data_IF_463507574258
#
_entry.id   IF_463507574258
#
_cell.length_a   1.000
_cell.length_b   1.000
_cell.length_c   1.000
_cell.angle_alpha   90.00
_cell.angle_beta   90.00
_cell.angle_gamma   90.00
#
_symmetry.space_group_name_H-M   'P 1'
#
loop_
_entity.id
_entity.type
_entity.pdbx_description
1 polymer ?
#
# COMPACT_ATOMS: atom_id res chain seq x y z
N UNK A 1 31.63 11.20 -3.12
CA UNK A 1 30.23 10.69 -2.24
C UNK A 1 30.96 10.61 -0.63
N UNK A 2 31.04 10.88 0.03
CA UNK A 2 31.25 10.09 1.23
C UNK A 2 30.00 9.09 1.67
N UNK A 3 29.71 8.35 2.04
CA UNK A 3 29.15 7.31 2.34
C UNK A 3 29.35 6.88 3.65
N UNK A 4 28.52 7.58 4.69
CA UNK A 4 28.79 6.34 5.87
C UNK A 4 27.48 6.25 6.17
N UNK A 5 27.48 4.31 6.41
CA UNK A 5 26.80 3.88 6.07
C UNK A 5 26.51 2.96 7.44
N UNK A 6 25.03 2.62 7.48
CA UNK A 6 24.68 2.51 9.29
C UNK A 6 23.28 1.41 8.72
N UNK A 7 23.52 -0.02 9.17
CA UNK A 7 22.46 -1.10 8.98
C UNK A 7 21.47 -0.35 10.15
N UNK A 8 20.01 -0.07 10.18
CA UNK A 8 19.20 0.34 11.36
C UNK A 8 18.21 -1.01 10.94
N UNK A 9 17.74 -1.47 9.78
CA UNK A 9 16.78 -2.63 9.74
C UNK A 9 16.58 -3.05 8.42
N UNK A 10 15.50 -4.42 8.81
CA UNK A 10 16.08 -5.50 7.54
C UNK A 10 14.66 -5.27 6.66
N UNK A 11 15.15 -5.43 5.54
CA UNK A 11 14.33 -5.87 4.33
C UNK A 11 13.40 -7.28 4.29
N UNK A 12 12.36 -7.29 4.90
CA UNK A 12 11.56 -8.62 5.08
C UNK A 12 11.17 -8.99 3.93
N UNK A 13 10.32 -10.50 3.36
CA UNK A 13 9.64 -10.85 2.63
C UNK A 13 8.38 -11.42 3.80
N UNK A 14 7.31 -10.78 3.53
CA UNK A 14 5.98 -11.74 4.46
C UNK A 14 4.88 -12.90 3.72
N UNK A 15 4.76 -13.77 4.12
CA UNK A 15 4.50 -15.01 3.05
C UNK A 15 3.42 -15.54 3.75
N UNK A 16 1.79 -15.46 3.45
CA UNK A 16 0.93 -15.67 3.99
C UNK A 16 0.72 -17.68 4.43
N UNK A 17 0.66 -17.55 5.59
CA UNK A 17 0.24 -18.92 5.88
C UNK A 17 -1.13 -19.40 5.55
N UNK A 18 -1.14 -20.46 4.71
CA UNK A 18 -2.56 -20.55 4.08
C UNK A 18 -3.36 -21.59 4.94
N UNK A 19 -3.76 -20.99 6.30
CA UNK A 19 -4.75 -21.72 6.88
C UNK A 19 -5.76 -21.02 7.73
N UNK A 20 -7.04 -20.75 7.01
CA UNK A 20 -7.70 -20.19 7.68
C UNK A 20 -9.36 -20.87 7.72
N UNK A 21 -9.51 -21.45 8.69
CA UNK A 21 -11.10 -22.40 9.14
C UNK A 21 -11.89 -21.46 9.16
N UNK A 22 -12.82 -21.27 7.62
CA UNK A 22 -14.18 -20.47 7.54
C UNK A 22 -15.04 -21.05 8.51
N UNK A 23 -15.39 -19.97 9.51
CA UNK A 23 -16.76 -20.84 10.11
C UNK A 23 -18.23 -20.21 8.75
N UNK A 24 -18.51 -21.30 8.66
CA UNK A 24 -19.72 -20.97 7.51
C UNK A 24 -20.35 -20.09 8.23
N UNK A 25 -20.37 -19.07 7.69
CA UNK A 25 -22.27 -17.67 8.11
C UNK A 25 -23.40 -18.39 7.54
N UNK A 26 -24.33 -18.16 8.47
CA UNK A 26 -25.70 -18.74 7.62
C UNK A 26 -26.07 -18.63 6.52
N UNK A 27 -26.47 -18.42 5.14
CA UNK A 27 -26.73 -18.46 4.05
C UNK A 27 -27.54 -17.30 4.17
N UNK A 28 -28.92 -17.06 5.04
CA UNK A 28 -29.77 -15.90 5.58
C UNK A 28 -28.83 -15.05 5.79
N UNK A 29 -27.58 -14.91 6.50
CA UNK A 29 -26.91 -13.60 6.23
C UNK A 29 -26.29 -12.64 5.40
N UNK A 30 -26.38 -13.71 4.13
CA UNK A 30 -25.43 -13.24 3.36
C UNK A 30 -26.16 -12.82 2.36
N UNK A 31 -26.40 -11.56 1.64
CA UNK A 31 -27.10 -10.91 0.55
C UNK A 31 -26.18 -11.39 -1.09
N UNK A 32 -27.30 -11.39 -1.70
CA UNK A 32 -26.64 -11.84 -3.02
C UNK A 32 -25.29 -10.83 -3.57
N UNK A 33 -24.47 -11.59 -4.59
CA UNK A 33 -23.08 -10.89 -5.14
C UNK A 33 -23.86 -9.77 -5.88
N UNK A 34 -25.06 -9.80 -6.56
CA UNK A 34 -26.31 -9.24 -7.49
C UNK A 34 -26.62 -7.69 -6.49
N UNK A 35 -27.09 -8.04 -5.66
CA UNK A 35 -27.61 -6.85 -4.25
C UNK A 35 -26.54 -5.88 -3.84
N UNK A 36 -25.26 -6.41 -3.67
CA UNK A 36 -23.93 -6.19 -3.45
C UNK A 36 -23.82 -5.15 -4.20
N UNK A 37 -23.90 -5.38 -5.25
CA UNK A 37 -23.04 -4.93 -6.75
C UNK A 37 -23.99 -3.72 -7.36
N UNK A 38 -25.53 -3.53 -7.17
CA UNK A 38 -25.92 -3.12 -7.03
C UNK A 38 -25.67 -1.85 -6.34
N UNK A 39 -25.89 -2.30 -4.94
CA UNK A 39 -25.69 -1.39 -3.76
C UNK A 39 -24.53 -0.16 -3.60
N UNK A 40 -23.00 -1.02 -3.93
CA UNK A 40 -22.30 -0.39 -4.16
C UNK A 40 -22.18 0.65 -5.59
N UNK A 41 -22.51 0.16 -6.52
CA UNK A 41 -22.68 0.92 -7.87
C UNK A 41 -23.76 2.49 -7.51
N UNK A 42 -24.71 2.32 -6.83
CA UNK A 42 -25.53 3.16 -6.53
C UNK A 42 -25.00 3.95 -5.81
N UNK A 43 -24.20 3.98 -4.31
CA UNK A 43 -23.45 4.79 -3.56
C UNK A 43 -22.50 5.41 -4.23
N UNK A 44 -21.90 4.58 -4.86
CA UNK A 44 -20.35 5.36 -5.77
C UNK A 44 -20.83 6.41 -6.67
N UNK A 45 -22.04 6.35 -7.25
CA UNK A 45 -22.37 6.78 -8.51
C UNK A 45 -23.70 8.12 -7.99
N UNK A 46 -24.24 7.96 -6.79
CA UNK A 46 -25.45 8.94 -6.44
C UNK A 46 -26.93 8.85 -7.31
N UNK A 47 -26.95 7.91 -7.84
CA UNK A 47 -27.94 7.38 -8.91
C UNK A 47 -28.11 6.22 -9.54
N UNK A 48 -29.45 5.83 -9.43
CA UNK A 48 -29.89 4.32 -9.59
C UNK A 48 -29.67 4.33 -11.19
N UNK A 49 -30.00 5.67 -12.32
CA UNK A 49 -29.67 5.77 -13.30
C UNK A 49 -28.04 5.09 -14.03
N UNK A 50 -27.33 5.86 -13.39
CA UNK A 50 -25.86 6.11 -13.57
C UNK A 50 -25.26 4.68 -12.94
N UNK A 51 -25.42 3.53 -12.21
CA UNK A 51 -25.45 2.47 -11.86
C UNK A 51 -25.98 1.10 -12.47
N UNK A 52 -27.16 1.56 -13.23
CA UNK A 52 -27.63 0.93 -14.12
C UNK A 52 -26.79 0.88 -15.46
N UNK A 53 -26.65 2.19 -15.91
CA UNK A 53 -25.70 2.25 -16.88
C UNK A 53 -24.29 1.32 -17.05
N UNK A 54 -23.37 1.66 -15.67
CA UNK A 54 -22.24 0.81 -15.25
C UNK A 54 -22.39 -0.93 -15.24
N UNK A 55 -23.93 -1.17 -15.09
CA UNK A 55 -23.92 -2.76 -14.89
C UNK A 55 -24.51 -3.26 -15.82
N UNK A 56 -24.46 -2.63 -17.01
CA UNK A 56 -25.54 -3.06 -18.02
C UNK A 56 -26.96 -3.65 -17.60
N UNK A 57 -27.90 -3.02 -17.06
CA UNK A 57 -29.26 -3.27 -15.86
C UNK A 57 -30.05 -2.11 -16.53
N UNK A 58 -31.22 -2.68 -16.10
CA UNK A 58 -32.35 -1.31 -16.76
C UNK A 58 -32.38 -0.66 -15.22
N UNK A 59 -32.86 1.08 -14.91
CA UNK A 59 -32.91 1.89 -13.91
C UNK A 59 -33.88 0.39 -12.90
N UNK A 60 -34.89 -0.13 -13.09
CA UNK A 60 -36.07 -0.38 -12.74
C UNK A 60 -35.94 -2.08 -11.79
N UNK A 61 -34.45 -2.41 -13.01
CA UNK A 61 -33.56 -3.39 -12.11
C UNK A 61 -32.83 -3.29 -11.21
N UNK A 62 -31.99 -2.22 -10.88
CA UNK A 62 -31.17 -1.54 -9.94
C UNK A 62 -32.29 -1.35 -8.71
N UNK A 63 -33.27 -0.65 -9.07
CA UNK A 63 -33.84 0.27 -7.97
C UNK A 63 -34.73 -1.65 -6.96
N UNK A 64 -35.25 -2.39 -8.16
CA UNK A 64 -35.46 -3.34 -7.25
C UNK A 64 -34.71 -4.44 -6.62
N UNK A 65 -32.73 -4.08 -7.39
CA UNK A 65 -32.31 -4.82 -6.36
C UNK A 65 -32.05 -4.04 -4.90
N UNK A 66 -31.60 -2.45 -5.09
CA UNK A 66 -31.67 -2.06 -3.75
C UNK A 66 -32.76 -1.96 -2.48
N UNK A 67 -34.02 -2.30 -3.20
CA UNK A 67 -35.32 -2.66 -2.04
C UNK A 67 -35.46 -4.04 -1.57
N UNK A 68 -34.89 -5.30 -2.47
CA UNK A 68 -34.45 -6.46 -2.00
C UNK A 68 -33.52 -6.43 -1.03
N UNK A 69 -32.18 -5.77 -1.36
CA UNK A 69 -31.36 -5.50 0.24
C UNK A 69 -31.96 -5.05 0.97
N UNK A 70 -32.66 -3.82 0.93
CA UNK A 70 -32.97 -2.74 2.13
C UNK A 70 -33.77 -4.06 3.16
N UNK A 71 -35.05 -4.66 2.23
CA UNK A 71 -36.05 -5.44 2.85
C UNK A 71 -35.39 -6.87 3.52
N UNK A 72 -34.17 -7.17 3.07
CA UNK A 72 -33.27 -8.58 3.65
C UNK A 72 -32.45 -8.01 5.13
N UNK A 73 -32.01 -6.82 4.84
CA UNK A 73 -31.21 -6.25 6.12
C UNK A 73 -31.80 -5.68 7.35
N UNK A 74 -33.53 -5.28 7.12
CA UNK A 74 -34.40 -4.51 7.74
C UNK A 74 -34.36 -3.00 7.93
N UNK A 75 -33.59 -2.50 7.04
CA UNK A 75 -33.27 -1.17 7.17
C UNK A 75 -33.04 -0.24 5.90
N UNK A 76 -33.45 1.20 5.74
CA UNK A 76 -33.12 1.42 4.37
C UNK A 76 -32.20 2.24 4.63
N UNK A 77 -31.30 2.03 3.14
CA UNK A 77 -30.34 2.07 2.84
C UNK A 77 -29.95 3.58 2.18
N UNK A 78 -31.40 4.09 1.70
CA UNK A 78 -30.84 5.13 1.41
C UNK A 78 -32.28 5.96 1.60
N UNK A 79 -32.19 7.32 1.31
CA UNK A 79 -33.52 8.51 1.61
C UNK A 79 -33.65 9.49 0.49
N UNK A 80 -35.15 9.61 0.01
CA UNK A 80 -34.81 10.05 -0.83
C UNK A 80 -35.57 11.78 -0.25
N UNK A 81 -34.21 12.55 -1.42
CA UNK A 81 -34.15 14.28 -0.66
C UNK A 81 -34.24 14.78 -2.29
N UNK A 82 -35.52 15.09 -2.21
CA UNK A 82 -35.97 15.69 -3.53
C UNK A 82 -35.94 15.03 -4.76
N UNK A 83 -34.71 14.90 -5.60
CA UNK A 83 -34.65 14.31 -6.53
C UNK A 83 -33.72 13.10 -6.23
N UNK A 84 -32.83 13.17 -5.38
CA UNK A 84 -31.52 12.42 -5.15
C UNK A 84 -31.30 11.20 -4.30
N UNK A 85 -30.99 10.45 -4.42
CA UNK A 85 -31.10 9.15 -3.83
C UNK A 85 -29.45 9.30 -2.34
N UNK A 86 -30.09 9.71 -1.82
CA UNK A 86 -28.45 9.96 -0.41
C UNK A 86 -28.78 8.32 0.94
N UNK A 87 -27.27 8.26 0.21
CA UNK A 87 -27.38 6.87 1.31
C UNK A 87 -27.35 7.29 2.91
N UNK A 88 -27.86 6.17 3.96
CA UNK A 88 -28.03 6.46 4.97
C UNK A 88 -26.46 6.21 5.87
N UNK A 89 -26.32 6.65 6.97
CA UNK A 89 -24.80 6.45 7.66
C UNK A 89 -24.58 5.10 8.12
N UNK A 90 -25.74 4.51 8.13
CA UNK A 90 -25.59 2.58 8.49
C UNK A 90 -25.29 2.55 6.61
N UNK A 91 -25.81 2.81 5.69
CA UNK A 91 -25.39 2.18 4.00
C UNK A 91 -23.98 2.78 4.43
N UNK A 92 -23.66 3.92 4.39
CA UNK A 92 -22.08 4.71 4.12
C UNK A 92 -20.80 3.49 4.47
N UNK A 93 -21.44 3.09 5.80
CA UNK A 93 -20.42 2.08 6.93
C UNK A 93 -20.32 0.86 6.18
N UNK A 94 -21.72 0.23 5.49
CA UNK A 94 -21.96 -0.68 5.25
C UNK A 94 -20.90 -1.13 3.86
N UNK A 95 -21.21 0.14 3.16
CA UNK A 95 -20.37 0.24 1.52
C UNK A 95 -18.81 0.07 2.01
N UNK A 96 -18.57 0.57 2.67
CA UNK A 96 -17.04 0.11 2.82
C UNK A 96 -16.43 -1.55 3.15
N UNK A 97 -17.76 -2.25 3.69
CA UNK A 97 -17.07 -3.53 3.76
C UNK A 97 -17.39 -4.58 2.84
N UNK A 98 -18.64 -3.81 1.77
CA UNK A 98 -18.76 -4.53 0.74
C UNK A 98 -18.39 -4.03 -0.78
N UNK A 99 -17.57 -3.32 -0.15
CA UNK A 99 -16.44 -2.62 -1.77
C UNK A 99 -15.47 -3.80 -1.47
N UNK A 100 -15.07 -3.86 -0.24
CA UNK A 100 -13.88 -4.37 0.73
C UNK A 100 -14.27 -6.15 -0.25
N UNK A 101 -15.60 -6.60 0.03
CA UNK A 101 -15.85 -7.89 -0.04
C UNK A 101 -15.49 -8.38 -2.16
N UNK A 102 -16.35 -7.14 -2.49
CA UNK A 102 -16.13 -7.49 -3.51
C UNK A 102 -14.91 -7.51 -4.72
N UNK A 103 -14.03 -6.67 -4.32
CA UNK A 103 -12.97 -6.59 -4.90
C UNK A 103 -12.44 -7.95 -3.91
N UNK A 104 -12.17 -8.65 -3.37
CA UNK A 104 -11.75 -9.90 -2.86
C UNK A 104 -11.87 -10.95 -3.57
N UNK A 105 -13.55 -11.05 -3.81
CA UNK A 105 -14.21 -12.06 -4.75
C UNK A 105 -13.74 -11.74 -5.90
N UNK A 106 -13.53 -10.13 -6.63
CA UNK A 106 -12.65 -10.07 -8.52
C UNK A 106 -11.08 -10.81 -8.17
N UNK A 107 -10.59 -9.99 -7.31
CA UNK A 107 -9.22 -10.62 -7.59
C UNK A 107 -9.16 -12.26 -7.25
N UNK A 108 -9.78 -12.85 -6.43
CA UNK A 108 -10.26 -14.24 -6.35
C UNK A 108 -10.58 -14.98 -7.82
N UNK A 109 -11.38 -14.41 -8.19
CA UNK A 109 -11.58 -14.90 -9.96
C UNK A 109 -10.91 -14.84 -10.76
N UNK A 110 -10.15 -13.70 -10.52
CA UNK A 110 -9.14 -13.06 -11.89
C UNK A 110 -7.86 -14.33 -11.54
N UNK A 111 -7.61 -14.60 -10.32
CA UNK A 111 -6.72 -15.37 -9.92
C UNK A 111 -7.02 -16.73 -10.50
N UNK A 112 -8.25 -17.42 -10.43
CA UNK A 112 -8.71 -18.49 -10.79
C UNK A 112 -8.57 -18.85 -12.55
N UNK A 113 -8.87 -17.09 -12.83
CA UNK A 113 -8.30 -17.66 -14.59
C UNK A 113 -7.71 -17.47 -15.49
N UNK A 114 -6.52 -16.51 -14.51
CA UNK A 114 -5.17 -16.72 -14.68
C UNK A 114 -4.38 -18.06 -14.58
N UNK A 115 -4.85 -18.73 -13.69
CA UNK A 115 -4.19 -20.32 -13.61
C UNK A 115 -4.25 -21.13 -14.44
N UNK A 116 -4.41 -21.22 -15.71
CA UNK A 116 -4.42 -22.13 -16.83
C UNK A 116 -3.04 -22.27 -17.28
N UNK A 117 -2.41 -21.88 -16.74
CA UNK A 117 -0.97 -21.95 -17.61
C UNK A 117 0.20 -21.63 -16.64
N UNK A 118 0.31 -21.42 -15.30
CA UNK A 118 1.29 -20.46 -14.65
C UNK A 118 0.37 -19.71 -13.64
N UNK A 119 1.10 -19.53 -12.49
CA UNK A 119 0.69 -19.15 -11.08
C UNK A 119 0.42 -17.19 -11.23
N UNK A 120 -0.47 -17.26 -10.56
CA UNK A 120 -0.45 -15.85 -9.94
C UNK A 120 -0.01 -15.75 -8.70
N UNK A 121 0.89 -14.55 -9.07
CA UNK A 121 1.74 -14.07 -7.35
C UNK A 121 1.39 -12.40 -7.45
N UNK A 122 0.15 -12.26 -6.01
CA UNK A 122 -0.02 -11.16 -5.77
C UNK A 122 0.85 -10.39 -4.56
N UNK A 123 1.66 -9.56 -5.32
CA UNK A 123 2.81 -9.08 -4.31
C UNK A 123 2.76 -8.00 -3.69
N UNK A 124 2.38 -7.29 -2.30
CA UNK A 124 2.34 -6.37 -1.96
C UNK A 124 3.89 -5.44 -1.64
N UNK A 125 4.24 -4.20 -1.95
CA UNK A 125 5.39 -3.86 -2.34
C UNK A 125 5.51 -2.37 -1.53
N UNK A 126 6.48 -1.73 -1.39
CA UNK A 126 6.69 -0.64 -1.09
C UNK A 126 6.87 0.61 -2.42
N UNK A 127 6.56 1.27 -2.84
CA UNK A 127 6.87 2.16 -4.31
C UNK A 127 8.21 2.21 -4.74
N UNK A 128 8.66 2.81 -3.84
CA UNK A 128 10.36 3.36 -4.49
C UNK A 128 11.04 1.59 -4.43
N UNK A 129 10.88 0.77 -3.80
CA UNK A 129 12.02 0.12 -3.60
C UNK A 129 10.94 -1.48 -5.03
N UNK A 130 9.63 -1.26 -5.02
CA UNK A 130 9.52 -1.71 -5.96
C UNK A 130 9.88 -1.15 -8.06
N UNK A 131 9.98 0.27 -7.80
CA UNK A 131 10.42 1.14 -8.67
C UNK A 131 11.90 1.42 -9.20
N UNK A 132 12.47 1.30 -8.01
CA UNK A 132 14.12 0.95 -8.44
C UNK A 132 15.01 -0.48 -7.91
N UNK A 133 13.99 -1.33 -6.71
CA UNK A 133 15.17 -2.65 -7.02
C UNK A 133 14.07 -3.84 -7.63
N UNK A 134 12.81 -3.58 -7.67
CA UNK A 134 12.08 -5.11 -7.66
C UNK A 134 12.32 -5.04 -9.35
N UNK A 135 11.60 -4.19 -9.89
CA UNK A 135 11.28 -3.89 -11.77
C UNK A 135 12.79 -3.98 -12.50
N UNK A 136 13.95 -3.91 -12.56
CA UNK A 136 14.68 -4.26 -13.16
C UNK A 136 14.97 -5.64 -13.14
N UNK A 137 14.92 -6.36 -11.87
CA UNK A 137 15.14 -7.91 -11.80
C UNK A 137 13.90 -8.80 -11.94
N UNK A 138 12.24 -8.06 -12.32
CA UNK A 138 11.67 -8.81 -13.08
C UNK A 138 11.36 -9.16 -14.25
N UNK A 139 12.03 -9.11 -15.16
CA UNK A 139 11.81 -9.40 -16.57
C UNK A 139 13.22 -10.94 -17.12
N UNK A 140 14.19 -10.99 -15.37
CA UNK A 140 15.25 -12.20 -15.61
C UNK A 140 14.24 -12.73 -14.97
N UNK A 141 13.34 -12.68 -13.41
CA UNK A 141 12.34 -13.64 -12.71
C UNK A 141 11.30 -14.42 -14.07
N UNK A 142 10.93 -13.57 -14.48
CA UNK A 142 9.97 -13.93 -15.31
C UNK A 142 10.43 -14.86 -16.82
N UNK A 143 11.79 -14.35 -17.07
CA UNK A 143 12.08 -15.84 -18.33
C UNK A 143 12.24 -16.74 -17.73
N UNK A 144 12.81 -17.03 -16.50
CA UNK A 144 13.62 -18.04 -15.79
C UNK A 144 11.77 -18.85 -15.34
N UNK A 145 10.85 -18.49 -15.11
CA UNK A 145 9.40 -18.97 -14.74
C UNK A 145 8.28 -18.41 -15.99
N UNK A 146 8.36 -19.21 -16.69
CA UNK A 146 7.17 -18.70 -18.10
C UNK A 146 5.96 -19.23 -17.57
N UNK A 147 4.93 -17.89 -17.22
CA UNK A 147 3.83 -18.80 -17.22
C UNK A 147 3.35 -18.21 -15.78
N UNK A 148 4.23 -17.33 -15.24
CA UNK A 148 4.02 -16.74 -13.59
C UNK A 148 3.28 -15.48 -14.10
N UNK A 149 2.35 -14.84 -13.53
CA UNK A 149 2.17 -13.54 -13.79
C UNK A 149 2.40 -12.87 -12.80
N UNK A 150 2.62 -11.85 -12.30
CA UNK A 150 3.03 -10.97 -10.80
C UNK A 150 1.93 -9.86 -11.42
N UNK A 151 1.15 -9.68 -9.83
CA UNK A 151 0.06 -8.49 -9.79
C UNK A 151 0.84 -7.51 -8.53
N UNK A 152 1.43 -6.01 -8.51
CA UNK A 152 1.99 -5.64 -7.78
C UNK A 152 1.13 -4.42 -7.23
N UNK A 153 0.83 -4.62 -5.57
CA UNK A 153 0.37 -3.54 -5.24
C UNK A 153 0.94 -3.04 -3.90
N UNK A 154 0.68 -1.83 -3.83
CA UNK A 154 1.47 -1.01 -2.98
C UNK A 154 0.61 -0.68 -1.50
N UNK A 155 1.43 -1.19 -0.52
CA UNK A 155 1.12 -1.24 0.89
C UNK A 155 1.99 -0.26 1.48
N UNK A 156 2.15 0.66 2.57
CA UNK A 156 3.08 1.60 3.40
C UNK A 156 3.11 1.05 4.60
N UNK A 157 2.31 0.09 5.10
CA UNK A 157 1.70 -0.24 6.84
C UNK A 157 2.26 -1.62 6.97
N UNK A 158 2.06 -2.38 7.20
CA UNK A 158 1.81 -3.88 7.28
C UNK A 158 0.17 -3.89 7.44
N UNK A 159 -0.48 -5.11 7.19
CA UNK A 159 -1.83 -5.22 6.78
C UNK A 159 -2.32 -6.86 7.45
N UNK A 160 -3.33 -7.17 7.19
CA UNK A 160 -3.85 -8.24 7.50
C UNK A 160 -4.04 -9.23 5.84
N UNK A 161 -2.65 -10.32 5.70
CA UNK A 161 -3.30 -11.16 4.44
C UNK A 161 -4.56 -11.58 3.94
N UNK A 162 -5.64 -11.99 5.23
CA UNK A 162 -6.83 -12.60 5.28
C UNK A 162 -7.73 -11.17 4.13
N UNK A 163 -7.18 -10.26 4.91
CA UNK A 163 -8.53 -9.04 4.20
C UNK A 163 -7.89 -8.49 3.08
N UNK A 164 -6.57 -8.12 2.70
CA UNK A 164 -5.96 -8.02 1.90
C UNK A 164 -5.87 -8.33 0.22
N UNK A 165 -5.87 -10.01 0.43
CA UNK A 165 -5.95 -10.97 -0.65
C UNK A 165 -4.58 -11.00 -1.84
N UNK A 166 -3.24 -10.51 -0.99
CA UNK A 166 -2.20 -10.90 -1.36
C UNK A 166 -1.34 -11.65 -0.94
N UNK A 167 -0.45 -12.39 -1.52
CA UNK A 167 0.29 -14.08 -1.23
C UNK A 167 1.48 -13.59 -0.80
N UNK A 168 2.35 -12.56 -1.02
CA UNK A 168 3.17 -12.37 -0.17
C UNK A 168 3.22 -11.03 -0.15
N UNK A 169 4.47 -10.01 0.64
CA UNK A 169 4.68 -8.73 0.56
C UNK A 169 6.41 -8.69 0.79
N UNK A 170 6.58 -7.82 0.44
CA UNK A 170 8.32 -7.11 0.50
C UNK A 170 8.21 -5.37 0.90
N UNK A 171 8.31 -6.00 2.71
CA UNK A 171 8.21 -4.36 3.51
C UNK A 171 9.74 -4.53 4.51
N UNK A 172 9.51 -3.38 4.90
CA UNK A 172 10.83 -3.04 5.98
C UNK A 172 10.56 -2.90 7.09
N UNK A 173 11.16 -3.99 8.14
CA UNK A 173 10.93 -4.32 9.59
C UNK A 173 11.31 -5.10 10.20
N UNK A 174 10.78 -5.53 11.13
CA UNK A 174 11.07 -7.34 12.10
C UNK A 174 9.94 -8.16 11.20
N UNK A 175 11.19 -9.60 11.92
CA UNK A 175 9.76 -10.57 12.08
C UNK A 175 9.32 -10.90 12.75
N UNK A 176 7.97 -9.34 13.03
CA UNK A 176 6.76 -9.60 13.68
C UNK A 176 5.74 -9.78 12.98
N UNK A 177 4.98 -9.74 11.79
CA UNK A 177 4.17 -9.79 11.12
C UNK A 177 3.32 -10.78 11.65
N UNK A 178 1.73 -9.88 11.98
CA UNK A 178 0.70 -11.23 12.64
C UNK A 178 0.70 -12.18 11.23
N UNK A 179 0.13 -13.67 11.46
CA UNK A 179 -0.51 -14.36 10.57
C UNK A 179 0.96 -14.65 9.09
N UNK A 180 2.00 -14.12 9.26
CA UNK A 180 2.69 -14.14 8.09
C UNK A 180 4.32 -15.05 8.40
N UNK A 181 4.90 -15.45 7.43
CA UNK A 181 6.18 -15.83 7.81
C UNK A 181 6.96 -15.30 7.54
N UNK A 182 7.91 -14.48 7.85
CA UNK A 182 8.92 -13.48 6.65
C UNK A 182 10.40 -14.01 7.04
N UNK A 183 10.95 -13.78 5.39
CA UNK A 183 12.24 -14.44 5.35
C UNK A 183 13.02 -12.81 5.00
N UNK A 184 14.46 -13.09 5.00
CA UNK A 184 15.16 -11.67 5.29
C UNK A 184 15.83 -12.11 3.90
N UNK A 185 15.39 -10.35 3.17
CA UNK A 185 16.05 -10.21 1.78
C UNK A 185 17.61 -9.59 2.03
N UNK A 186 17.69 -8.71 2.70
CA UNK A 186 19.01 -7.95 3.00
C UNK A 186 18.64 -7.27 4.08
N UNK A 187 19.94 -6.48 4.27
CA UNK A 187 19.76 -5.28 5.98
C UNK A 187 20.02 -4.24 4.63
N UNK A 188 19.47 -3.25 5.62
CA UNK A 188 19.06 -1.68 4.61
C UNK A 188 20.38 -0.85 4.85
N UNK A 189 21.20 -0.63 4.07
CA UNK A 189 22.07 0.72 4.72
C UNK A 189 21.29 2.21 4.55
N UNK A 190 21.52 2.96 5.23
CA UNK A 190 21.14 4.24 5.48
C UNK A 190 22.67 5.38 4.84
N UNK A 191 22.51 6.20 3.68
CA UNK A 191 23.62 7.09 3.34
C UNK A 191 23.11 8.15 3.39
N UNK A 192 23.73 9.43 3.77
CA UNK A 192 22.92 10.70 4.14
C UNK A 192 23.85 11.43 2.55
N UNK A 193 22.53 11.86 1.92
CA UNK A 193 22.76 12.02 0.44
C UNK A 193 22.08 13.76 0.75
N UNK A 194 22.82 14.37 -0.57
CA UNK A 194 22.32 15.73 -0.72
C UNK A 194 22.50 16.34 -2.57
N UNK A 195 22.04 17.13 -2.95
CA UNK A 195 22.37 17.36 -4.14
C UNK A 195 23.98 18.22 -4.15
N UNK A 196 24.68 18.02 -5.19
CA UNK A 196 25.85 18.97 -4.85
C UNK A 196 25.48 20.38 -4.99
N UNK A 197 25.17 21.02 -5.65
CA UNK A 197 24.57 22.16 -5.35
C UNK A 197 24.49 22.72 -3.52
N UNK A 198 23.59 21.90 -3.14
CA UNK A 198 23.61 22.10 -1.81
C UNK A 198 24.99 21.85 -0.85
N UNK A 199 25.61 21.01 -1.21
CA UNK A 199 27.06 20.42 -0.65
C UNK A 199 28.10 21.54 -0.95
N UNK A 200 27.94 22.64 -2.24
CA UNK A 200 28.57 23.34 -2.39
C UNK A 200 28.48 24.69 -1.06
N UNK A 201 27.04 25.29 -1.31
CA UNK A 201 26.71 26.35 -0.18
C UNK A 201 26.68 25.37 1.34
N UNK A 202 26.39 24.67 1.52
CA UNK A 202 26.62 24.06 2.68
C UNK A 202 27.94 22.71 3.02
N UNK A 203 29.12 22.88 2.99
CA UNK A 203 30.81 22.29 3.26
C UNK A 203 30.24 21.03 4.34
N UNK A 204 29.81 19.85 4.10
CA UNK A 204 29.72 19.39 5.18
C UNK A 204 31.18 17.87 5.02
N UNK A 205 31.90 17.95 5.65
CA UNK A 205 33.13 17.28 6.08
C UNK A 205 32.73 15.92 7.38
N UNK A 206 32.20 16.22 8.47
CA UNK A 206 31.44 15.34 9.63
C UNK A 206 30.33 15.27 9.46
N UNK A 207 29.81 14.10 10.74
CA UNK A 207 28.11 13.93 10.93
C UNK A 207 27.45 15.35 11.62
N UNK A 208 28.36 15.95 12.75
CA UNK A 208 28.80 17.13 13.00
C UNK A 208 28.15 18.36 12.36
N UNK A 209 28.63 18.64 10.81
CA UNK A 209 27.87 19.33 10.27
C UNK A 209 26.74 19.81 9.84
N UNK A 210 26.46 18.44 10.39
CA UNK A 210 24.74 18.86 9.45
C UNK A 210 23.44 18.73 10.10
N UNK A 211 23.94 19.44 11.48
CA UNK A 211 23.90 20.29 12.79
C UNK A 211 22.94 21.66 12.18
N UNK A 212 21.81 21.94 12.29
CA UNK A 212 21.15 23.36 12.05
C UNK A 212 20.59 22.95 10.38
N UNK A 213 21.22 22.07 9.69
CA UNK A 213 20.93 22.15 8.26
C UNK A 213 19.28 21.40 7.63
N UNK A 214 18.36 22.05 6.62
CA UNK A 214 17.51 20.97 6.84
C UNK A 214 17.75 19.56 6.31
N UNK A 215 16.86 18.59 7.59
CA UNK A 215 17.26 17.62 7.48
C UNK A 215 15.71 16.38 7.26
N UNK A 216 15.73 16.46 5.86
CA UNK A 216 14.54 15.51 5.11
C UNK A 216 13.81 14.17 5.90
N UNK A 217 12.95 14.03 7.00
CA UNK A 217 12.75 13.01 7.18
C UNK A 217 10.88 12.16 6.65
N UNK A 218 10.92 10.82 7.14
CA UNK A 218 10.19 9.54 6.60
C UNK A 218 9.69 9.42 7.73
N UNK A 219 7.92 10.08 7.53
CA UNK A 219 7.31 9.24 8.44
C UNK A 219 6.86 8.12 8.53
N UNK A 220 7.78 7.21 8.29
CA UNK A 220 7.85 6.32 8.34
C UNK A 220 9.03 5.51 9.88
N UNK A 221 10.12 6.20 9.36
CA UNK A 221 11.40 6.08 10.50
C UNK A 221 11.67 7.52 10.79
N UNK A 222 10.72 7.92 12.02
CA UNK A 222 10.84 9.18 12.81
C UNK A 222 12.21 9.50 13.29
N UNK A 223 12.64 8.00 14.13
CA UNK A 223 14.38 7.80 14.43
C UNK A 223 15.12 8.18 13.98
N UNK A 224 15.34 8.10 12.45
CA UNK A 224 16.31 7.59 11.83
C UNK A 224 17.41 8.80 11.81
N UNK A 225 17.37 9.81 11.46
CA UNK A 225 18.45 10.65 11.88
C UNK A 225 18.70 10.62 13.01
N UNK A 226 17.87 10.17 14.31
CA UNK A 226 18.55 10.68 15.73
C UNK A 226 19.76 8.95 15.91
N UNK A 227 18.90 7.98 15.66
CA UNK A 227 19.97 6.72 15.29
C UNK A 227 21.28 6.65 14.37
N UNK A 228 21.26 7.63 13.16
CA UNK A 228 22.35 7.95 12.67
C UNK A 228 22.97 9.07 13.32
N UNK A 229 22.77 10.02 13.96
CA UNK A 229 23.83 10.68 14.35
C UNK A 229 23.97 9.97 15.95
N UNK A 230 23.78 9.32 16.44
CA UNK A 230 23.85 8.53 17.57
C UNK A 230 25.47 7.63 17.08
N UNK A 231 25.31 6.62 16.01
CA UNK A 231 25.77 5.87 15.35
C UNK A 231 27.53 6.66 14.99
N UNK A 232 27.01 7.97 14.48
CA UNK A 232 28.13 8.85 14.81
C UNK A 232 28.90 9.76 15.67
N UNK A 233 28.62 9.14 16.88
CA UNK A 233 28.69 9.94 18.30
C UNK A 233 28.69 11.46 18.68
N UNK A 234 27.48 11.76 17.57
CA UNK A 234 27.49 13.14 17.78
C UNK A 234 25.94 13.12 18.62
N UNK A 235 25.89 14.16 19.47
CA UNK A 235 24.31 14.28 20.40
C UNK A 235 23.41 15.64 19.42
N UNK A 236 22.63 15.17 19.35
CA UNK A 236 21.65 16.65 18.41
C UNK A 236 20.10 16.61 19.40
N UNK A 237 19.97 17.37 19.29
CA UNK A 237 18.25 17.63 19.46
C UNK A 237 17.79 17.33 18.15
N UNK A 238 16.32 16.66 18.38
CA UNK A 238 15.48 16.39 17.67
C UNK A 238 15.62 17.30 16.25
N UNK A 239 16.22 16.74 14.77
CA UNK A 239 16.05 17.11 13.91
C UNK A 239 14.68 18.06 12.98
N UNK A 240 15.04 19.11 12.68
CA UNK A 240 13.85 19.66 12.19
C UNK A 240 14.19 20.10 10.65
N UNK A 241 12.94 19.57 10.10
CA UNK A 241 12.57 19.25 8.66
C UNK A 241 11.57 19.00 7.94
N UNK A 242 11.53 18.51 6.69
CA UNK A 242 9.99 18.53 5.90
C UNK A 242 10.23 16.99 6.41
N UNK A 243 8.88 16.89 6.52
CA UNK A 243 8.25 15.07 6.80
C UNK A 243 7.86 14.56 5.63
N UNK A 244 8.33 13.38 4.91
CA UNK A 244 7.86 12.75 3.83
C UNK A 244 7.27 11.30 4.22
N UNK A 245 5.78 10.75 3.66
CA UNK A 245 5.42 9.38 3.67
C UNK A 245 6.11 8.53 2.63
N UNK A 246 6.92 8.96 1.76
CA UNK A 246 7.44 8.15 0.76
C UNK A 246 8.51 8.41 0.40
N UNK A 247 9.83 7.66 -0.19
CA UNK A 247 11.07 8.12 -0.60
C UNK A 247 10.74 8.62 -1.76
N UNK A 248 10.09 8.46 -2.76
CA UNK A 248 10.28 9.18 -4.01
C UNK A 248 9.98 10.65 -4.00
N UNK A 249 9.07 11.27 -3.23
CA UNK A 249 9.20 12.68 -3.09
C UNK A 249 10.38 13.33 -2.50
N UNK A 250 10.69 12.39 -1.52
CA UNK A 250 11.62 13.35 -0.45
C UNK A 250 13.40 12.80 -1.30
N UNK A 251 13.50 11.62 -2.52
CA UNK A 251 14.74 12.22 -3.48
C UNK A 251 14.66 13.08 -4.24
N UNK A 252 13.46 13.60 -4.70
CA UNK A 252 13.12 14.73 -5.49
C UNK A 252 13.78 16.30 -4.89
N UNK A 253 13.61 16.04 -3.75
CA UNK A 253 13.36 17.65 -2.73
C UNK A 253 14.89 17.34 -2.50
N UNK A 254 15.57 16.08 -2.18
CA UNK A 254 16.93 16.31 -2.17
C UNK A 254 17.71 16.57 -3.48
N UNK A 255 17.21 16.35 -4.52
CA UNK A 255 17.51 16.41 -5.95
C UNK A 255 17.91 17.96 -6.06
N UNK A 256 16.86 18.54 -5.59
CA UNK A 256 16.31 20.32 -5.89
C UNK A 256 17.17 20.84 -4.83
N UNK A 257 17.67 20.41 -4.01
CA UNK A 257 18.84 21.10 -3.17
C UNK A 257 17.66 21.50 -2.31
N UNK A 258 16.59 21.23 -1.39
CA UNK A 258 15.75 21.09 -0.52
C UNK A 258 16.16 20.80 1.39
N UNK A 259 17.49 20.17 0.98
CA UNK A 259 18.51 19.65 2.20
C UNK A 259 18.75 18.40 1.88
N UNK A 260 19.16 17.33 3.30
CA UNK A 260 19.68 16.45 3.24
C UNK A 260 18.67 15.20 3.67
N UNK A 261 19.02 13.97 3.19
CA UNK A 261 18.15 12.38 3.40
C UNK A 261 18.82 11.47 3.80
N UNK A 262 18.57 10.93 4.07
CA UNK A 262 18.91 9.69 4.49
C UNK A 262 18.41 8.60 3.74
N UNK A 263 18.95 8.07 2.60
CA UNK A 263 18.46 7.01 2.12
C UNK A 263 18.82 6.18 1.85
N UNK A 264 18.48 4.41 1.51
CA UNK A 264 18.63 3.51 1.52
C UNK A 264 20.16 2.89 0.72
N UNK A 265 21.03 3.00 0.65
CA UNK A 265 22.13 2.88 -0.41
C UNK A 265 21.65 2.29 -1.79
N UNK A 266 21.20 1.25 -2.14
CA UNK A 266 20.05 1.12 -3.31
C UNK A 266 19.18 1.82 -4.03
N UNK A 267 18.76 2.49 -3.37
CA UNK A 267 18.23 4.01 -3.68
C UNK A 267 19.01 5.00 -3.87
N UNK A 268 20.07 5.42 -3.84
CA UNK A 268 21.20 6.39 -3.58
C UNK A 268 22.15 5.98 -4.85
N UNK A 269 22.39 5.06 -5.19
CA UNK A 269 23.36 4.66 -6.63
C UNK A 269 22.45 4.40 -7.91
N UNK A 270 22.83 5.23 -8.55
CA UNK A 270 22.58 4.71 -9.65
C UNK A 270 22.62 3.22 -10.42
N UNK A 271 21.75 2.62 -11.02
CA UNK A 271 22.33 0.96 -12.00
C UNK A 271 23.25 1.21 -12.70
#
# INVERSE_FOLDING_TARGET
LWAIAICLNTVIVAIRYAWNSYMATPRRFLPSVSLLTAFEAVVRTGSTLAAARDLDLSQGAVSRLIQTLEAQLGVPLFLRDRRRLVPTDPALAYAREVGKALDLISRGSMRVRSSTGGGTLSLAILPTFGTRWLAPRLPRFLAAHPGITINLGTRLKPFDFAEEGFDAAIHFGRDDWAGAGALRLFDERLVACCAPSFLLANPIRAARDLIGLPLLQLETRPDAWTRWFAHHGVSTPVPQGMVFDQFAPMIQAVIHGLGVALLPEFLAKPE
#
